data_IF_442505042569
#
_entry.id   IF_442505042569
#
_cell.length_a   1.000
_cell.length_b   1.000
_cell.length_c   1.000
_cell.angle_alpha   90.00
_cell.angle_beta   90.00
_cell.angle_gamma   90.00
#
_symmetry.space_group_name_H-M   'P 1'
#
loop_
_entity.id
_entity.type
_entity.pdbx_description
1 polymer ?
#
# COMPACT_ATOMS: atom_id res chain seq x y z
N UNK A 1 52.03 -2.74 -3.93
CA UNK A 1 51.94 -1.69 -2.64
C UNK A 1 52.18 -2.48 -1.68
N UNK A 2 53.13 -1.97 -0.86
CA UNK A 2 54.12 -2.74 0.09
C UNK A 2 53.28 -1.44 1.79
N UNK A 3 53.01 -1.98 3.06
CA UNK A 3 52.73 -1.71 3.73
C UNK A 3 53.77 -1.41 4.80
N UNK A 4 54.56 -0.33 5.54
CA UNK A 4 55.13 -0.05 6.54
C UNK A 4 54.73 -0.88 7.50
N UNK A 5 55.19 -1.62 8.20
CA UNK A 5 54.89 -2.39 9.12
C UNK A 5 55.01 -1.57 10.80
N UNK A 6 55.74 -0.67 10.73
CA UNK A 6 55.71 0.28 11.45
C UNK A 6 54.73 1.10 11.76
N UNK A 7 54.46 2.10 10.93
CA UNK A 7 53.40 3.05 11.01
C UNK A 7 52.51 2.97 9.60
N UNK A 8 52.15 1.83 9.54
CA UNK A 8 51.18 1.80 8.54
C UNK A 8 51.34 2.42 6.99
N UNK A 9 52.09 3.10 7.10
CA UNK A 9 52.27 4.04 5.55
C UNK A 9 52.48 3.07 4.45
N UNK A 10 51.59 3.61 3.54
CA UNK A 10 51.27 2.58 1.85
C UNK A 10 52.32 3.71 0.95
N UNK A 11 53.63 3.29 0.33
CA UNK A 11 54.42 3.16 -0.52
C UNK A 11 54.48 2.33 -2.00
N UNK A 12 54.71 3.02 -2.87
CA UNK A 12 55.23 2.04 -3.59
C UNK A 12 57.18 1.96 -3.49
N UNK A 13 57.38 0.71 -3.56
CA UNK A 13 58.41 0.57 -3.42
C UNK A 13 59.06 -0.50 -2.56
N UNK A 14 60.69 -0.84 -2.71
CA UNK A 14 61.22 -2.07 -1.62
C UNK A 14 60.91 -1.82 -0.52
N UNK A 15 60.91 -2.41 0.97
CA UNK A 15 61.59 -1.86 2.37
C UNK A 15 62.49 -1.70 2.54
N UNK A 16 63.31 -2.32 1.82
CA UNK A 16 64.97 -2.09 1.90
C UNK A 16 65.39 -0.77 1.59
N UNK A 17 64.54 0.09 0.73
CA UNK A 17 65.25 1.45 0.96
C UNK A 17 64.73 2.20 1.89
N UNK A 18 64.03 1.63 2.84
CA UNK A 18 62.83 2.23 3.89
C UNK A 18 62.00 3.15 3.81
N UNK A 19 61.55 3.45 4.95
CA UNK A 19 60.07 3.90 4.82
C UNK A 19 60.15 5.50 4.68
N UNK A 20 59.62 6.25 3.53
CA UNK A 20 59.37 7.30 3.66
C UNK A 20 58.91 8.76 4.91
N UNK A 21 57.83 7.75 5.61
CA UNK A 21 57.47 8.60 6.53
C UNK A 21 57.80 8.22 8.26
N UNK A 22 58.69 6.81 8.22
CA UNK A 22 58.93 6.83 9.75
C UNK A 22 60.31 6.39 9.48
N UNK A 23 61.11 6.44 8.25
CA UNK A 23 62.72 5.79 8.68
C UNK A 23 62.84 4.86 8.58
N UNK A 24 61.73 3.57 9.15
CA UNK A 24 61.72 1.99 8.87
C UNK A 24 62.32 1.31 7.85
N UNK A 25 63.33 0.54 8.37
CA UNK A 25 64.09 -0.24 6.91
C UNK A 25 63.80 -1.89 7.76
N UNK A 26 63.58 -2.61 6.50
CA UNK A 26 63.69 -4.16 7.04
C UNK A 26 65.32 -4.51 7.30
N UNK A 27 65.32 -4.89 8.66
CA UNK A 27 66.47 -5.66 9.10
C UNK A 27 67.08 -6.82 8.72
N UNK A 28 67.18 -7.44 7.22
CA UNK A 28 67.63 -8.66 7.18
C UNK A 28 66.13 -9.38 5.75
N UNK A 29 66.79 -10.04 5.13
CA UNK A 29 66.11 -10.72 4.56
C UNK A 29 64.28 -11.42 4.74
N UNK A 30 63.50 -11.41 3.76
CA UNK A 30 62.23 -11.54 4.97
C UNK A 30 62.40 -12.96 5.20
N UNK A 31 61.77 -13.46 6.61
CA UNK A 31 61.62 -14.68 6.64
C UNK A 31 61.20 -15.71 6.12
N UNK A 32 61.77 -16.75 5.85
CA UNK A 32 61.68 -17.98 4.67
C UNK A 32 60.06 -18.20 5.36
N UNK A 33 59.19 -18.56 4.33
CA UNK A 33 57.64 -19.01 4.67
C UNK A 33 57.69 -20.13 5.78
N UNK A 34 57.43 -19.80 6.44
CA UNK A 34 57.39 -21.01 7.07
C UNK A 34 56.78 -22.69 6.31
N UNK A 35 57.35 -23.42 5.74
CA UNK A 35 57.18 -24.82 5.11
C UNK A 35 55.19 -24.88 5.80
N UNK A 36 54.80 -24.62 6.99
CA UNK A 36 53.92 -25.12 7.40
C UNK A 36 52.80 -24.19 7.62
N UNK A 37 52.45 -23.49 6.76
CA UNK A 37 51.29 -22.65 7.04
C UNK A 37 49.92 -23.60 7.49
N UNK A 38 49.75 -23.18 9.30
CA UNK A 38 48.57 -23.22 10.09
C UNK A 38 47.15 -23.18 8.93
N UNK A 39 46.54 -23.78 8.30
CA UNK A 39 45.00 -23.74 8.34
C UNK A 39 44.50 -22.45 8.50
N UNK A 40 43.51 -21.72 7.45
CA UNK A 40 43.14 -20.55 8.28
C UNK A 40 41.91 -21.03 8.32
N UNK A 41 40.91 -21.09 9.53
CA UNK A 41 39.54 -21.41 9.83
C UNK A 41 38.52 -20.23 10.08
N UNK A 42 38.88 -18.97 9.62
CA UNK A 42 38.57 -17.65 9.93
C UNK A 42 37.51 -17.59 9.07
N UNK A 43 37.71 -17.83 7.64
CA UNK A 43 36.54 -17.76 6.62
C UNK A 43 35.40 -18.71 6.63
N UNK A 44 35.66 -20.08 7.35
CA UNK A 44 34.52 -20.77 7.65
C UNK A 44 33.79 -20.38 8.87
N UNK A 45 34.36 -19.54 9.59
CA UNK A 45 33.73 -19.14 11.00
C UNK A 45 32.86 -17.59 10.57
N UNK A 46 33.43 -17.04 9.77
CA UNK A 46 32.99 -15.83 9.41
C UNK A 46 31.45 -16.42 8.74
N UNK A 47 31.09 -17.14 7.67
CA UNK A 47 29.82 -18.02 7.03
C UNK A 47 29.53 -18.23 8.11
N UNK A 48 29.64 -19.12 8.71
CA UNK A 48 28.51 -19.37 10.15
C UNK A 48 28.25 -18.59 10.83
N UNK A 49 28.63 -17.51 11.42
CA UNK A 49 27.92 -16.30 11.95
C UNK A 49 27.55 -15.32 11.31
N UNK A 50 27.15 -15.28 9.77
CA UNK A 50 26.89 -14.62 9.06
C UNK A 50 25.41 -15.37 9.40
N UNK A 51 25.56 -16.77 8.74
CA UNK A 51 24.35 -17.49 8.64
C UNK A 51 23.01 -17.25 10.17
N UNK A 52 24.26 -17.84 11.27
CA UNK A 52 23.65 -17.83 12.65
C UNK A 52 23.15 -16.63 12.97
N UNK A 53 23.72 -15.82 12.51
CA UNK A 53 23.34 -14.23 13.02
C UNK A 53 21.87 -13.43 12.14
N UNK A 54 21.88 -14.03 10.88
CA UNK A 54 20.90 -13.70 10.05
C UNK A 54 19.46 -14.77 10.48
N UNK A 55 19.24 -15.83 11.15
CA UNK A 55 18.31 -16.55 11.48
C UNK A 55 18.27 -16.20 13.05
N UNK A 56 18.85 -15.67 13.96
CA UNK A 56 18.81 -15.74 15.30
C UNK A 56 18.21 -13.75 15.48
N UNK A 57 18.68 -13.04 14.35
CA UNK A 57 17.37 -11.78 14.00
C UNK A 57 16.30 -12.12 13.81
N UNK A 58 16.03 -12.87 12.63
CA UNK A 58 14.65 -12.94 12.49
C UNK A 58 13.84 -13.76 13.30
N UNK A 59 14.56 -14.92 14.63
CA UNK A 59 13.70 -15.21 15.78
C UNK A 59 13.72 -13.97 16.79
N UNK A 60 14.28 -13.62 16.93
CA UNK A 60 14.54 -12.25 17.49
C UNK A 60 13.57 -11.10 17.84
N UNK A 61 12.76 -11.34 15.92
CA UNK A 61 11.88 -10.13 15.74
C UNK A 61 10.83 -10.76 15.92
N UNK A 62 10.59 -11.92 15.23
CA UNK A 62 9.35 -12.72 15.66
C UNK A 62 8.49 -13.12 16.76
N UNK A 63 9.63 -12.80 17.72
CA UNK A 63 9.46 -13.12 19.38
C UNK A 63 8.97 -11.98 19.36
N UNK A 64 9.77 -10.69 19.36
CA UNK A 64 8.83 -9.54 19.47
C UNK A 64 7.61 -9.63 19.15
N UNK A 65 7.20 -9.58 17.68
CA UNK A 65 6.12 -9.80 17.45
C UNK A 65 4.99 -10.11 17.84
N UNK A 66 5.25 -11.29 18.74
CA UNK A 66 4.60 -12.36 19.14
C UNK A 66 4.32 -11.56 20.80
N UNK A 67 5.32 -11.02 21.05
CA UNK A 67 5.27 -9.90 22.41
C UNK A 67 3.94 -9.46 21.96
N UNK A 68 4.27 -8.15 20.96
CA UNK A 68 3.54 -6.72 20.82
C UNK A 68 1.97 -7.46 20.77
N UNK A 69 2.02 -8.61 20.31
CA UNK A 69 -0.13 -9.08 19.87
C UNK A 69 -0.69 -9.26 21.31
N UNK A 70 -0.10 -8.87 22.79
CA UNK A 70 -0.43 -9.24 23.80
C UNK A 70 -1.53 -10.75 24.29
N UNK A 71 -1.30 -11.47 23.12
CA UNK A 71 -1.91 -12.84 23.11
C UNK A 71 -0.96 -13.72 23.55
N UNK A 72 -0.58 -14.26 24.24
CA UNK A 72 0.85 -15.27 24.80
C UNK A 72 0.51 -16.56 24.20
N UNK A 73 -0.58 -16.71 23.18
CA UNK A 73 -1.11 -18.30 22.77
C UNK A 73 0.51 -17.98 21.46
N UNK A 74 0.76 -19.36 22.03
CA UNK A 74 1.42 -20.39 20.83
C UNK A 74 0.67 -21.13 19.99
N UNK A 75 -0.57 -20.46 19.38
CA UNK A 75 -1.49 -20.86 18.77
C UNK A 75 -0.87 -20.93 17.44
N UNK A 76 -0.59 -22.17 16.23
CA UNK A 76 -0.15 -22.01 15.27
C UNK A 76 -0.39 -20.86 14.05
N UNK A 77 -1.67 -19.95 14.22
CA UNK A 77 -2.15 -19.29 13.88
C UNK A 77 -1.71 -17.84 14.87
N UNK A 78 -1.56 -17.67 15.65
CA UNK A 78 -0.80 -16.31 16.30
C UNK A 78 0.65 -16.47 15.87
N UNK A 79 1.37 -17.53 15.87
CA UNK A 79 3.05 -17.91 15.54
C UNK A 79 3.10 -17.54 13.78
N UNK A 80 1.85 -17.83 12.97
CA UNK A 80 2.10 -17.42 11.60
C UNK A 80 1.81 -16.15 11.49
N UNK A 81 1.19 -14.87 12.06
CA UNK A 81 0.55 -13.58 11.74
C UNK A 81 1.71 -13.23 12.81
N UNK A 82 2.65 -13.70 13.56
CA UNK A 82 3.47 -13.36 13.94
C UNK A 82 4.95 -13.10 13.26
N UNK A 83 5.31 -14.25 12.89
CA UNK A 83 6.40 -14.05 11.68
C UNK A 83 6.17 -13.43 10.66
N UNK A 84 4.58 -13.64 10.04
CA UNK A 84 4.41 -12.87 8.70
C UNK A 84 4.50 -11.09 9.53
N UNK A 85 4.48 -10.40 10.24
CA UNK A 85 4.44 -9.22 10.73
C UNK A 85 6.00 -8.77 10.94
N UNK A 86 6.71 -9.95 11.28
CA UNK A 86 8.32 -9.75 10.98
C UNK A 86 8.60 -9.77 10.10
N UNK A 87 8.40 -11.16 9.10
CA UNK A 87 9.07 -10.39 7.70
C UNK A 87 8.70 -9.18 6.68
N UNK A 88 7.29 -9.01 7.05
CA UNK A 88 6.94 -7.67 6.61
C UNK A 88 7.85 -6.30 6.68
N UNK A 89 7.88 -5.96 8.30
CA UNK A 89 8.42 -5.39 9.00
C UNK A 89 10.27 -5.12 8.31
N UNK A 90 10.65 -6.53 7.96
CA UNK A 90 12.42 -6.47 8.04
C UNK A 90 12.57 -6.67 6.51
N UNK A 91 11.55 -6.76 5.44
CA UNK A 91 11.80 -7.13 4.39
C UNK A 91 13.09 -6.23 3.46
N UNK A 92 12.57 -4.59 3.41
CA UNK A 92 13.82 -3.42 3.01
C UNK A 92 15.09 -3.56 3.34
N UNK A 93 15.40 -4.13 4.44
CA UNK A 93 16.53 -4.48 5.39
C UNK A 93 17.18 -6.25 4.91
N UNK A 94 16.04 -6.82 5.05
CA UNK A 94 16.55 -8.48 4.41
C UNK A 94 16.82 -8.92 3.02
N UNK A 95 15.77 -8.71 2.75
CA UNK A 95 16.27 -8.60 1.15
C UNK A 95 17.57 -8.23 0.78
N UNK A 96 17.82 -6.73 0.60
CA UNK A 96 19.31 -6.87 0.28
C UNK A 96 20.17 -7.38 1.07
N UNK A 97 20.39 -7.28 2.39
CA UNK A 97 21.46 -8.41 3.34
C UNK A 97 21.22 -9.61 2.84
N UNK A 98 20.59 -10.77 2.82
CA UNK A 98 20.71 -11.41 2.40
C UNK A 98 21.12 -12.05 0.77
N UNK A 99 20.99 -11.30 -0.15
CA UNK A 99 21.68 -11.25 -1.27
C UNK A 99 23.23 -11.18 -0.92
N UNK A 100 23.56 -10.21 -0.54
CA UNK A 100 24.54 -9.91 -0.14
C UNK A 100 25.23 -11.12 0.77
N UNK A 101 24.60 -11.55 1.74
CA UNK A 101 24.85 -12.83 2.18
C UNK A 101 25.21 -14.15 1.63
N UNK A 102 24.12 -14.03 1.09
CA UNK A 102 24.12 -15.80 -0.04
C UNK A 102 25.79 -15.75 -1.38
N UNK A 103 25.55 -13.95 -1.92
CA UNK A 103 26.68 -14.01 -2.54
C UNK A 103 28.17 -13.94 -2.04
N UNK A 104 28.45 -13.59 -0.87
CA UNK A 104 29.94 -13.65 -0.17
C UNK A 104 29.90 -15.32 0.14
N UNK A 105 29.02 -15.94 1.11
CA UNK A 105 29.09 -17.14 1.58
C UNK A 105 29.14 -18.05 -0.02
N UNK A 106 28.72 -17.88 -0.76
CA UNK A 106 29.08 -18.82 -2.02
C UNK A 106 30.28 -18.72 -2.27
N UNK A 107 30.64 -16.83 -3.17
CA UNK A 107 32.52 -16.58 -3.09
C UNK A 107 33.56 -17.88 -1.95
N UNK A 108 32.85 -17.63 -0.91
CA UNK A 108 33.73 -18.22 0.48
C UNK A 108 33.85 -19.60 0.43
N UNK A 109 32.68 -20.10 -0.09
CA UNK A 109 32.90 -21.62 -0.09
C UNK A 109 33.48 -21.93 -1.15
N UNK A 110 33.50 -21.17 -2.60
CA UNK A 110 33.84 -21.79 -4.08
C UNK A 110 35.15 -21.72 -3.76
N UNK A 111 36.09 -20.40 -2.98
CA UNK A 111 37.30 -20.00 -2.67
C UNK A 111 37.96 -21.73 -1.80
N UNK A 112 37.19 -22.18 -0.50
CA UNK A 112 37.36 -23.17 0.00
C UNK A 112 37.61 -24.60 -0.54
N UNK A 113 36.64 -24.47 -1.70
CA UNK A 113 36.42 -25.44 -2.78
C UNK A 113 37.42 -25.69 -3.49
N UNK A 114 38.51 -24.34 -4.29
CA UNK A 114 39.87 -24.57 -4.97
C UNK A 114 41.10 -24.60 -4.02
N UNK A 115 41.28 -24.66 -2.76
CA UNK A 115 42.01 -24.44 -1.78
C UNK A 115 42.02 -25.40 -0.93
N UNK A 116 41.79 -26.74 -0.75
CA UNK A 116 41.57 -27.55 0.56
C UNK A 116 42.41 -27.61 1.08
N UNK A 117 44.00 -27.61 0.71
CA UNK A 117 44.71 -27.57 1.75
C UNK A 117 45.49 -25.98 3.04
N UNK A 118 45.32 -25.53 2.74
CA UNK A 118 44.80 -24.03 3.20
C UNK A 118 43.65 -23.67 3.89
N UNK A 119 42.70 -24.33 4.07
CA UNK A 119 41.55 -23.93 4.90
C UNK A 119 40.90 -25.36 5.48
N UNK A 120 40.83 -25.07 6.62
CA UNK A 120 39.59 -26.03 7.32
C UNK A 120 38.41 -25.43 7.80
N UNK A 121 37.46 -26.36 8.48
CA UNK A 121 36.43 -25.60 8.56
C UNK A 121 34.79 -25.85 7.18
N UNK A 122 34.95 -26.64 6.16
CA UNK A 122 34.09 -26.87 4.99
C UNK A 122 32.91 -26.99 5.27
N UNK A 123 32.81 -27.80 6.90
CA UNK A 123 31.26 -28.30 7.17
C UNK A 123 30.31 -26.84 7.66
N UNK A 124 31.38 -25.87 8.50
CA UNK A 124 30.84 -24.82 9.36
C UNK A 124 30.34 -24.22 8.18
N UNK A 125 31.33 -23.75 6.89
CA UNK A 125 30.73 -23.07 5.72
C UNK A 125 29.60 -23.38 5.10
N UNK A 126 29.38 -24.69 4.83
CA UNK A 126 28.50 -25.32 4.28
C UNK A 126 27.45 -25.23 5.02
N UNK A 127 27.21 -25.63 6.14
CA UNK A 127 26.52 -25.42 7.34
C UNK A 127 25.62 -23.43 7.19
N UNK A 128 26.67 -22.47 7.15
CA UNK A 128 26.34 -21.40 7.36
C UNK A 128 25.66 -20.99 5.89
N UNK A 129 26.42 -21.62 4.69
CA UNK A 129 25.05 -21.15 3.30
C UNK A 129 24.02 -21.53 3.62
N UNK A 130 23.96 -23.24 4.33
CA UNK A 130 22.54 -23.70 3.63
C UNK A 130 21.65 -23.24 4.95
N UNK A 131 22.06 -22.38 6.16
CA UNK A 131 21.17 -21.68 7.00
C UNK A 131 21.23 -20.31 5.83
N UNK A 132 21.80 -19.78 5.61
CA UNK A 132 21.09 -18.23 5.00
C UNK A 132 20.33 -18.36 3.65
N UNK A 133 20.39 -19.78 2.84
CA UNK A 133 19.20 -19.96 1.79
C UNK A 133 17.67 -20.38 1.87
N UNK A 134 18.26 -21.09 3.57
CA UNK A 134 16.75 -21.39 4.01
C UNK A 134 16.47 -20.43 4.48
N UNK A 135 17.10 -19.35 5.52
CA UNK A 135 16.11 -18.15 5.50
C UNK A 135 16.00 -17.00 4.54
N UNK A 136 16.64 -17.28 3.41
CA UNK A 136 15.99 -16.57 2.12
C UNK A 136 14.99 -17.24 1.76
N UNK A 137 14.62 -18.70 1.21
CA UNK A 137 13.62 -19.77 0.86
C UNK A 137 12.27 -19.02 2.21
N UNK A 138 12.51 -18.99 3.11
CA UNK A 138 11.48 -18.49 4.43
C UNK A 138 10.54 -17.70 3.86
N UNK A 139 11.38 -16.26 3.92
CA UNK A 139 11.43 -14.76 3.83
C UNK A 139 10.49 -14.64 2.69
N UNK A 140 11.36 -15.23 1.22
CA UNK A 140 10.27 -15.11 0.43
C UNK A 140 9.13 -16.07 0.10
N UNK A 141 8.93 -17.15 0.75
CA UNK A 141 7.58 -17.64 0.83
C UNK A 141 6.77 -16.98 1.46
N UNK A 142 6.89 -16.43 2.93
CA UNK A 142 5.93 -15.45 3.48
C UNK A 142 5.63 -14.62 2.69
N UNK A 143 6.40 -13.92 2.02
CA UNK A 143 6.45 -12.78 0.63
C UNK A 143 5.45 -13.19 0.02
N UNK A 144 6.03 -14.39 -0.83
CA UNK A 144 5.00 -14.39 -1.69
C UNK A 144 3.02 -15.03 -1.23
N UNK A 145 2.99 -15.36 -0.35
CA UNK A 145 2.01 -15.75 0.31
C UNK A 145 1.17 -14.72 0.82
N UNK A 146 1.61 -14.11 1.05
CA UNK A 146 1.29 -12.51 2.21
C UNK A 146 1.06 -11.30 1.34
N UNK A 147 1.60 -11.09 0.31
CA UNK A 147 1.56 -10.12 -0.73
C UNK A 147 -0.04 -10.00 -1.21
N UNK A 148 -0.84 -11.06 -1.47
CA UNK A 148 -2.04 -10.96 -2.43
C UNK A 148 -3.19 -10.42 -1.27
N UNK A 149 -2.79 -10.81 -0.27
CA UNK A 149 -4.20 -10.60 0.84
C UNK A 149 -3.67 -8.82 0.91
N UNK A 150 -2.39 -8.62 1.53
CA UNK A 150 -2.33 -7.02 1.47
C UNK A 150 -2.78 -6.22 0.45
N UNK A 151 -2.39 -6.66 -0.72
CA UNK A 151 -2.92 -5.91 -1.85
C UNK A 151 -4.41 -5.76 -1.84
N UNK A 152 -5.58 -6.55 -1.43
CA UNK A 152 -6.91 -6.64 -0.89
C UNK A 152 -7.07 -5.73 0.11
N UNK A 153 -6.13 -5.67 1.18
CA UNK A 153 -6.50 -4.89 2.92
C UNK A 153 -6.73 -3.68 1.90
N UNK A 154 -5.60 -3.37 0.76
CA UNK A 154 -5.21 -1.73 0.86
C UNK A 154 -6.36 -1.05 0.00
N UNK A 155 -6.90 -2.09 -0.77
CA UNK A 155 -8.00 -2.16 -1.79
C UNK A 155 -9.09 -1.69 -1.02
N UNK A 156 -9.16 -2.67 -0.29
CA UNK A 156 -10.83 -2.35 1.07
C UNK A 156 -10.61 -1.39 1.59
N UNK A 157 -9.30 -0.80 2.00
CA UNK A 157 -8.88 0.48 2.65
C UNK A 157 -9.45 1.43 2.10
N UNK A 158 -8.83 2.09 0.82
CA UNK A 158 -9.30 2.81 -0.11
C UNK A 158 -10.52 2.58 -0.14
N UNK A 159 -11.61 1.84 -0.23
CA UNK A 159 -12.84 2.24 -0.39
C UNK A 159 -13.58 2.33 0.63
N UNK A 160 -13.04 2.01 1.69
CA UNK A 160 -13.32 2.14 3.14
C UNK A 160 -13.41 3.63 3.51
N UNK A 161 -11.88 4.45 2.38
CA UNK A 161 -12.03 5.82 2.93
C UNK A 161 -13.11 6.57 1.84
N UNK A 162 -12.85 6.26 0.90
CA UNK A 162 -14.18 6.60 -0.07
C UNK A 162 -15.58 6.80 0.40
N UNK A 163 -15.99 5.87 0.72
CA UNK A 163 -17.11 5.28 1.48
C UNK A 163 -17.50 6.27 2.96
N UNK A 164 -16.51 6.77 3.84
CA UNK A 164 -16.30 7.49 5.13
C UNK A 164 -16.71 8.73 4.66
N UNK A 165 -15.68 9.44 3.00
CA UNK A 165 -16.28 10.65 2.54
C UNK A 165 -17.68 10.85 2.56
N UNK A 166 -18.35 9.91 1.36
CA UNK A 166 -19.64 9.85 0.77
C UNK A 166 -20.54 9.98 2.47
N UNK A 167 -20.29 9.49 3.65
CA UNK A 167 -21.47 9.09 4.35
C UNK A 167 -21.22 10.72 5.21
N UNK A 168 -19.90 11.10 5.16
CA UNK A 168 -19.85 12.29 5.28
C UNK A 168 -20.81 14.02 4.89
N UNK A 169 -21.11 13.81 3.64
CA UNK A 169 -22.06 13.90 2.96
C UNK A 169 -23.08 13.64 2.70
N UNK A 170 -23.35 12.64 2.69
CA UNK A 170 -25.32 12.36 3.23
C UNK A 170 -25.45 12.54 4.60
N UNK A 171 -24.85 12.40 5.63
CA UNK A 171 -24.80 13.41 7.42
C UNK A 171 -25.32 15.00 6.96
N UNK A 172 -24.93 15.53 5.99
CA UNK A 172 -24.65 16.64 5.73
C UNK A 172 -26.34 17.60 5.20
N UNK A 173 -25.86 16.67 4.38
CA UNK A 173 -27.44 16.42 3.55
C UNK A 173 -28.39 15.75 4.06
N UNK A 174 -28.38 15.18 4.92
CA UNK A 174 -29.80 14.86 5.91
C UNK A 174 -29.30 15.85 7.02
N UNK A 175 -29.13 16.33 7.22
CA UNK A 175 -28.97 17.63 8.70
C UNK A 175 -29.35 18.81 7.73
N UNK A 176 -29.31 19.09 6.53
CA UNK A 176 -29.58 20.30 6.02
C UNK A 176 -31.31 19.97 5.61
N UNK A 177 -31.40 18.71 4.98
CA UNK A 177 -33.00 18.37 4.96
C UNK A 177 -33.67 18.66 6.13
N UNK A 178 -33.22 18.19 6.94
CA UNK A 178 -34.35 17.87 8.13
C UNK A 178 -34.17 19.96 8.69
N UNK A 179 -33.20 20.32 8.52
CA UNK A 179 -33.43 21.93 9.42
C UNK A 179 -34.30 22.83 7.84
N UNK A 180 -34.29 22.47 6.55
CA UNK A 180 -34.91 23.25 5.97
C UNK A 180 -35.92 22.78 4.21
N UNK A 181 -36.34 21.50 4.66
CA UNK A 181 -37.17 21.34 4.45
C UNK A 181 -36.87 20.55 2.72
N UNK A 182 -35.61 20.39 2.49
CA UNK A 182 -35.23 20.32 1.19
C UNK A 182 -33.78 20.02 0.98
N UNK A 183 -33.37 19.27 0.23
CA UNK A 183 -31.61 19.50 -0.16
C UNK A 183 -31.19 20.41 -0.76
N UNK A 184 -30.02 21.04 -0.68
CA UNK A 184 -29.25 21.83 -1.04
C UNK A 184 -29.39 22.19 -2.58
N UNK A 185 -29.12 23.18 -3.09
CA UNK A 185 -29.38 23.92 -4.59
C UNK A 185 -27.86 23.57 -5.03
N UNK A 186 -27.17 24.29 -4.37
CA UNK A 186 -25.72 24.15 -4.17
C UNK A 186 -25.30 23.26 -3.09
N UNK A 187 -23.73 22.83 -3.02
CA UNK A 187 -22.73 22.25 -1.96
C UNK A 187 -22.37 23.90 -1.08
N UNK A 188 -22.09 24.89 -1.62
CA UNK A 188 -22.18 25.98 -0.87
C UNK A 188 -23.36 25.86 0.20
N UNK A 189 -24.36 25.87 -0.12
CA UNK A 189 -25.38 26.39 1.14
C UNK A 189 -25.13 25.46 2.15
N UNK A 190 -24.09 24.09 2.28
CA UNK A 190 -23.97 23.74 3.30
C UNK A 190 -23.03 24.85 4.53
N UNK A 191 -23.05 25.53 4.11
CA UNK A 191 -21.85 26.80 4.64
C UNK A 191 -23.04 27.09 6.31
N UNK A 192 -24.29 27.00 5.58
CA UNK A 192 -25.47 27.57 6.34
C UNK A 192 -25.86 26.52 8.09
N UNK A 193 -24.70 25.20 7.84
CA UNK A 193 -25.38 24.07 8.83
C UNK A 193 -24.12 24.46 9.86
N UNK A 194 -24.31 24.26 11.49
CA UNK A 194 -23.47 24.65 12.34
C UNK A 194 -22.30 23.35 12.28
N UNK A 195 -21.03 23.62 12.01
CA UNK A 195 -19.82 22.85 11.72
C UNK A 195 -19.28 22.56 12.90
N UNK A 196 -18.98 22.33 14.26
CA UNK A 196 -18.55 22.02 15.68
C UNK A 196 -16.75 22.09 15.31
N UNK A 197 -16.92 20.32 14.45
CA UNK A 197 -15.62 19.60 14.04
C UNK A 197 -15.06 19.99 12.96
N UNK A 198 -15.52 21.19 12.35
CA UNK A 198 -14.97 21.49 11.11
C UNK A 198 -15.07 20.57 9.57
N UNK A 199 -15.82 19.53 9.84
CA UNK A 199 -15.80 18.78 8.58
C UNK A 199 -16.70 18.92 7.53
N UNK A 200 -18.03 19.89 8.14
CA UNK A 200 -18.24 20.62 6.88
C UNK A 200 -18.10 21.65 6.14
N UNK A 201 -16.82 22.24 6.39
CA UNK A 201 -16.05 22.92 6.07
C UNK A 201 -14.72 22.45 5.24
N UNK A 202 -14.63 21.32 5.79
CA UNK A 202 -13.24 20.50 5.13
C UNK A 202 -13.92 19.99 3.90
N UNK A 203 -15.31 19.24 3.85
CA UNK A 203 -15.81 18.97 2.74
C UNK A 203 -16.16 19.96 1.84
N UNK A 204 -17.01 20.97 1.76
CA UNK A 204 -17.05 21.95 0.85
C UNK A 204 -15.65 22.48 0.21
N UNK A 205 -14.13 22.44 0.58
CA UNK A 205 -13.10 22.19 0.28
C UNK A 205 -12.65 21.49 -0.59
N UNK A 206 -12.99 20.16 -0.27
CA UNK A 206 -12.86 19.10 -0.97
C UNK A 206 -13.78 18.86 -2.39
N UNK A 207 -14.87 19.33 -2.21
CA UNK A 207 -16.35 19.14 -2.80
C UNK A 207 -15.29 20.19 -4.50
N UNK A 208 -14.52 21.08 -4.80
CA UNK A 208 -14.54 21.88 -5.52
C UNK A 208 -14.15 20.80 -6.97
N UNK A 209 -14.19 19.69 -7.12
CA UNK A 209 -13.87 18.93 -7.82
C UNK A 209 -14.54 17.53 -7.84
N UNK A 210 -16.26 18.09 -7.51
CA UNK A 210 -17.46 16.87 -7.28
C UNK A 210 -18.18 17.67 -8.16
N UNK A 211 -18.96 16.62 -9.14
CA UNK A 211 -20.32 16.99 -9.80
C UNK A 211 -21.19 16.64 -8.56
N UNK A 212 -22.53 17.80 -8.13
CA UNK A 212 -23.40 17.77 -7.46
C UNK A 212 -24.77 18.03 -8.47
N UNK A 213 -26.07 17.19 -8.10
CA UNK A 213 -26.45 17.48 -9.34
C UNK A 213 -28.17 16.89 -8.30
N UNK A 214 -28.69 18.03 -7.62
CA UNK A 214 -30.03 17.93 -7.15
C UNK A 214 -31.21 18.10 -8.26
N UNK A 215 -32.32 16.64 -8.02
CA UNK A 215 -33.61 16.93 -8.70
C UNK A 215 -34.89 16.54 -7.94
N UNK A 216 -35.70 17.05 -8.16
CA UNK A 216 -37.02 16.55 -7.71
C UNK A 216 -38.19 15.58 -8.81
N UNK A 217 -38.49 14.76 -8.51
CA UNK A 217 -39.03 13.36 -8.81
C UNK A 217 -40.63 13.61 -8.74
N UNK A 218 -41.17 15.16 -9.06
CA UNK A 218 -42.66 15.13 -9.21
C UNK A 218 -43.51 13.20 -9.42
N UNK A 219 -43.63 12.89 -8.45
CA UNK A 219 -44.95 12.06 -8.21
C UNK A 219 -46.19 12.85 -9.35
N UNK A 220 -46.00 12.19 -10.61
CA UNK A 220 -46.81 12.73 -11.10
C UNK A 220 -48.17 12.06 -10.96
N UNK A 221 -48.97 12.85 -10.04
CA UNK A 221 -49.95 12.81 -9.61
C UNK A 221 -51.32 11.87 -10.78
N UNK A 222 -51.35 10.96 -10.93
CA UNK A 222 -51.90 9.93 -12.06
C UNK A 222 -53.00 10.60 -12.31
N UNK A 223 -53.11 10.97 -13.40
CA UNK A 223 -54.60 11.63 -13.78
C UNK A 223 -55.75 10.93 -13.29
N UNK A 224 -56.50 11.52 -12.20
CA UNK A 224 -58.01 11.07 -11.88
C UNK A 224 -58.08 10.05 -13.09
N UNK A 225 -58.94 9.36 -12.77
CA UNK A 225 -59.77 8.70 -14.19
C UNK A 225 -61.03 9.31 -14.54
N UNK A 226 -60.16 10.61 -15.27
CA UNK A 226 -61.30 11.34 -15.69
C UNK A 226 -61.95 10.89 -16.56
N UNK A 227 -63.17 10.58 -16.91
CA UNK A 227 -64.37 10.25 -18.02
C UNK A 227 -64.04 11.19 -19.00
N UNK A 228 -63.98 10.85 -20.48
CA UNK A 228 -62.87 11.86 -21.40
C UNK A 228 -64.01 12.71 -21.71
N UNK A 229 -63.91 14.01 -21.03
CA UNK A 229 -64.34 15.16 -21.47
C UNK A 229 -63.68 15.51 -22.57
N UNK A 230 -64.41 15.23 -23.61
CA UNK A 230 -63.85 15.20 -25.05
C UNK A 230 -63.30 17.49 -25.34
N UNK A 231 -61.98 17.63 -25.12
CA UNK A 231 -61.85 19.00 -25.09
C UNK A 231 -61.25 18.74 -26.67
N UNK A 232 -61.40 19.48 -27.41
CA UNK A 232 -60.98 19.86 -28.75
C UNK A 232 -59.92 20.45 -28.82
N UNK A 233 -58.60 20.77 -28.87
CA UNK A 233 -57.50 21.74 -29.51
C UNK A 233 -56.77 22.56 -28.24
N UNK A 234 -56.18 21.46 -27.91
CA UNK A 234 -54.31 22.23 -27.82
C UNK A 234 -53.31 21.50 -27.61
N UNK A 235 -52.36 20.84 -28.40
CA UNK A 235 -51.34 20.40 -28.32
C UNK A 235 -50.62 20.06 -26.82
N UNK A 236 -50.39 19.40 -25.92
CA UNK A 236 -49.78 19.56 -24.40
C UNK A 236 -48.53 18.49 -25.06
N UNK A 237 -47.12 19.38 -25.07
CA UNK A 237 -46.26 18.43 -25.36
C UNK A 237 -45.75 18.34 -23.85
N UNK A 238 -45.34 16.76 -23.40
CA UNK A 238 -44.86 16.27 -22.68
C UNK A 238 -43.46 17.23 -22.32
N UNK A 239 -43.36 17.75 -21.08
CA UNK A 239 -42.56 18.88 -20.68
C UNK A 239 -41.91 17.84 -19.20
N UNK A 240 -40.74 17.43 -20.03
CA UNK A 240 -39.76 16.80 -19.47
C UNK A 240 -39.25 18.20 -18.68
N UNK A 241 -38.98 18.40 -17.64
CA UNK A 241 -38.19 19.49 -16.84
C UNK A 241 -36.69 19.45 -16.78
N UNK A 242 -36.03 19.48 -17.75
CA UNK A 242 -34.41 19.16 -17.85
C UNK A 242 -34.24 20.85 -16.81
N UNK A 243 -33.33 20.49 -16.23
CA UNK A 243 -33.24 22.00 -15.28
C UNK A 243 -32.37 22.81 -15.57
N UNK A 244 -32.42 23.14 -16.96
CA UNK A 244 -31.15 24.17 -17.68
C UNK A 244 -32.28 25.60 -17.58
N UNK A 245 -33.45 25.80 -17.57
CA UNK A 245 -33.87 26.82 -17.10
C UNK A 245 -34.22 27.55 -15.69
N UNK A 246 -33.70 28.57 -15.73
CA UNK A 246 -32.87 29.26 -14.55
C UNK A 246 -34.29 30.61 -14.11
N UNK A 247 -35.41 29.75 -13.75
CA UNK A 247 -36.89 30.38 -13.71
C UNK A 247 -37.57 29.80 -12.24
N UNK A 248 -37.31 29.29 -11.50
CA UNK A 248 -38.30 29.15 -10.54
C UNK A 248 -38.87 30.09 -9.31
N UNK A 249 -39.84 30.38 -9.00
CA UNK A 249 -40.55 31.74 -8.57
C UNK A 249 -40.02 31.10 -6.88
N UNK A 250 -39.74 31.84 -6.10
CA UNK A 250 -39.78 32.01 -4.82
C UNK A 250 -40.36 30.84 -3.91
N UNK A 251 -41.01 29.85 -4.30
CA UNK A 251 -41.80 28.78 -3.26
C UNK A 251 -41.75 27.66 -4.47
N UNK A 252 -40.27 27.30 -4.63
CA UNK A 252 -40.02 26.38 -5.57
C UNK A 252 -39.88 24.74 -5.18
N UNK A 253 -39.96 24.14 -6.07
CA UNK A 253 -40.77 22.52 -5.82
C UNK A 253 -39.50 22.22 -5.31
N UNK A 254 -39.46 21.52 -3.60
CA UNK A 254 -38.31 20.90 -3.00
C UNK A 254 -37.76 19.98 -3.70
N UNK A 255 -36.49 19.37 -3.86
CA UNK A 255 -35.56 18.55 -4.41
C UNK A 255 -35.83 17.50 -3.11
N UNK A 256 -36.22 16.36 -4.06
CA UNK A 256 -36.43 15.42 -3.42
C UNK A 256 -35.50 13.70 -2.89
N UNK A 257 -34.77 14.18 -4.61
CA UNK A 257 -33.93 13.09 -4.68
C UNK A 257 -31.90 14.30 -5.15
N UNK A 258 -31.39 13.55 -5.02
CA UNK A 258 -29.87 13.87 -5.29
C UNK A 258 -28.70 13.01 -5.53
N UNK A 259 -27.60 13.50 -6.92
CA UNK A 259 -26.81 12.11 -7.45
C UNK A 259 -25.45 13.63 -7.08
N UNK A 260 -24.51 12.98 -6.17
CA UNK A 260 -23.52 13.55 -5.63
C UNK A 260 -22.26 12.33 -6.77
N UNK A 261 -21.23 12.78 -7.53
CA UNK A 261 -20.06 12.31 -8.04
C UNK A 261 -18.76 12.50 -7.35
N UNK A 262 -18.15 11.76 -6.78
CA UNK A 262 -17.29 11.92 -5.96
C UNK A 262 -15.71 11.25 -7.07
N UNK A 263 -14.43 11.99 -7.43
CA UNK A 263 -13.67 11.41 -7.97
C UNK A 263 -12.66 10.26 -7.37
N UNK A 264 -12.13 9.41 -8.52
CA UNK A 264 -11.67 8.52 -8.16
C UNK A 264 -10.06 8.72 -7.45
N UNK A 265 -9.81 7.29 -7.60
CA UNK A 265 -7.74 7.97 -7.09
C UNK A 265 -7.20 8.43 -7.68
N UNK A 266 -7.27 8.75 -9.76
CA UNK A 266 -6.68 9.51 -10.03
C UNK A 266 -7.35 10.96 -9.95
N UNK A 267 -8.04 11.70 -9.52
CA UNK A 267 -8.91 12.61 -9.30
C UNK A 267 -9.24 13.27 -10.04
N UNK A 268 -9.99 12.61 -10.91
CA UNK A 268 -10.59 12.67 -12.52
C UNK A 268 -11.84 12.41 -12.69
N UNK A 269 -13.03 13.56 -13.06
CA UNK A 269 -13.99 13.59 -12.62
C UNK A 269 -14.24 12.88 -14.44
N UNK A 270 -15.49 11.63 -14.21
CA UNK A 270 -16.45 11.38 -15.84
C UNK A 270 -15.64 10.07 -15.85
N UNK A 271 -14.47 9.48 -14.88
CA UNK A 271 -14.26 8.16 -15.48
C UNK A 271 -15.31 6.92 -14.49
N UNK A 272 -14.70 5.95 -14.78
CA UNK A 272 -15.32 4.50 -14.59
C UNK A 272 -15.38 4.40 -12.92
N UNK A 273 -13.95 5.00 -12.20
CA UNK A 273 -13.65 4.75 -10.95
C UNK A 273 -14.03 5.83 -9.93
N UNK A 274 -15.14 6.38 -10.90
CA UNK A 274 -15.83 7.72 -9.85
C UNK A 274 -16.80 6.88 -8.64
N UNK A 275 -16.85 7.23 -7.86
CA UNK A 275 -18.03 6.99 -6.59
C UNK A 275 -18.99 8.01 -6.78
N UNK A 276 -20.28 7.13 -6.99
CA UNK A 276 -21.71 7.88 -7.09
C UNK A 276 -22.43 7.48 -5.56
N UNK A 277 -23.19 8.72 -5.61
CA UNK A 277 -24.16 8.64 -4.02
C UNK A 277 -25.23 9.52 -4.88
N UNK A 278 -26.38 8.35 -5.12
CA UNK A 278 -27.42 8.87 -5.08
C UNK A 278 -28.51 8.70 -4.05
N UNK A 279 -28.92 9.71 -3.69
CA UNK A 279 -30.24 8.90 -2.07
C UNK A 279 -29.94 8.57 -0.85
N UNK A 280 -28.35 8.32 -0.47
CA UNK A 280 -27.67 8.25 0.37
C UNK A 280 -27.23 6.71 -0.05
N UNK A 281 -27.32 5.96 -1.24
CA UNK A 281 -27.01 4.88 -1.99
C UNK A 281 -25.40 4.67 -2.62
N UNK A 282 -24.28 4.36 -2.01
CA UNK A 282 -23.04 4.92 -2.55
C UNK A 282 -22.77 3.17 -3.55
N UNK A 283 -22.29 4.11 -4.77
CA UNK A 283 -22.11 2.89 -5.38
C UNK A 283 -20.74 3.07 -6.41
N UNK A 284 -20.14 2.35 -6.85
CA UNK A 284 -19.28 2.77 -7.77
C UNK A 284 -20.25 3.10 -9.34
N UNK A 285 -19.05 3.97 -10.28
CA UNK A 285 -20.06 4.02 -10.97
C UNK A 285 -20.10 2.78 -12.36
N UNK A 286 -19.31 2.05 -12.25
CA UNK A 286 -18.91 0.66 -13.16
C UNK A 286 -20.25 -0.16 -12.45
N UNK A 287 -20.22 -0.10 -11.50
CA UNK A 287 -21.28 -1.04 -11.18
C UNK A 287 -23.35 -0.49 -11.27
N UNK A 288 -23.18 1.01 -11.40
CA UNK A 288 -24.58 1.44 -12.00
C UNK A 288 -24.36 1.08 -13.49
N UNK A 289 -23.31 1.89 -13.83
CA UNK A 289 -23.77 1.19 -15.79
C UNK A 289 -23.63 -0.08 -15.97
N UNK A 290 -23.26 -1.25 -14.76
CA UNK A 290 -23.17 -2.50 -15.70
C UNK A 290 -25.20 -2.62 -14.94
N UNK A 291 -25.45 -2.37 -14.23
CA UNK A 291 -26.94 -2.69 -13.77
C UNK A 291 -28.30 -1.91 -15.05
N UNK A 292 -27.82 -0.74 -15.53
CA UNK A 292 -28.31 -0.01 -16.74
C UNK A 292 -28.21 -0.58 -17.95
N UNK A 293 -27.35 -1.91 -18.49
CA UNK A 293 -27.14 -2.39 -19.07
C UNK A 293 -27.99 -3.48 -19.22
N UNK A 294 -28.02 -3.81 -18.19
CA UNK A 294 -28.78 -5.11 -17.75
C UNK A 294 -30.31 -5.28 -18.40
N UNK A 295 -30.82 -4.01 -17.57
CA UNK A 295 -32.58 -3.69 -17.88
C UNK A 295 -32.61 -3.73 -19.46
N UNK A 296 -31.56 -2.59 -20.16
CA UNK A 296 -32.16 -2.67 -21.38
C UNK A 296 -31.80 -3.94 -22.38
N UNK A 297 -31.64 -4.79 -21.78
CA UNK A 297 -30.99 -5.86 -22.64
C UNK A 297 -32.37 -7.00 -22.23
N UNK A 298 -33.21 -7.15 -20.85
CA UNK A 298 -34.61 -7.79 -20.97
C UNK A 298 -35.97 -7.22 -21.25
N UNK A 299 -35.80 -5.98 -21.78
CA UNK A 299 -37.06 -4.87 -22.32
C UNK A 299 -37.06 -4.98 -23.45
N UNK A 300 -36.16 -6.11 -24.54
CA UNK A 300 -35.87 -5.64 -26.16
C UNK A 300 -36.22 -7.36 -26.73
N UNK A 301 -37.24 -8.27 -25.97
CA UNK A 301 -37.48 -9.44 -26.59
C UNK A 301 -39.06 -9.34 -25.94
N UNK A 302 -39.57 -9.54 -27.80
CA UNK A 302 -40.73 -10.08 -27.72
C UNK A 302 -41.34 -11.34 -27.88
#
# INVERSE_FOLDING_TARGET
MTICPCCGFKFEGDLRAGCVSCGARSVGEPLARPEHELPSYGRGLLVGVIGAMALLAFLATTILALFQRATLSFDFRSLLAATETAAWQLKWLALPFTLVSIWLSWRICATLRRQPARFIGKRVAHGGLAATILFALMMATFIGITVPERLRQHERGIEATHRAKLYTHDRAFLEYRVRYGTYPADLSDLRNLPDADGSIAELIEQTKQTSYKPWAELAATQPAPEKPRRLRGSALRPASLNSDADDTTSEGVPFTNYELRLPGEDKILGNEDDWMMRDGMIQPVSAVESSSSISISEAGTP
#
